data_IF_700952266786
#
_entry.id   IF_700952266786
#
_cell.length_a   1.000
_cell.length_b   1.000
_cell.length_c   1.000
_cell.angle_alpha   90.00
_cell.angle_beta   90.00
_cell.angle_gamma   90.00
#
_symmetry.space_group_name_H-M   'P 1'
#
loop_
_entity.id
_entity.type
_entity.pdbx_description
1 polymer ?
#
# COMPACT_ATOMS: atom_id res chain seq x y z
N UNK A 1 -7.06 34.14 -3.43
CA UNK A 1 -7.14 33.17 -5.18
C UNK A 1 -6.31 31.84 -4.32
N UNK A 2 -7.09 30.96 -3.58
CA UNK A 2 -5.93 29.80 -3.51
C UNK A 2 -5.51 28.76 -5.43
N UNK A 3 -4.90 28.62 -5.95
CA UNK A 3 -4.56 28.00 -6.98
C UNK A 3 -4.83 26.76 -6.44
N UNK A 4 -5.81 26.17 -7.21
CA UNK A 4 -6.46 24.54 -6.73
C UNK A 4 -5.32 23.76 -8.00
N UNK A 5 -4.66 23.19 -7.53
CA UNK A 5 -3.49 22.23 -8.26
C UNK A 5 -4.32 20.86 -8.54
N UNK A 6 -5.10 20.88 -9.44
CA UNK A 6 -5.95 19.31 -10.28
C UNK A 6 -5.10 18.16 -10.49
N UNK A 7 -5.15 17.10 -10.56
CA UNK A 7 -4.41 16.11 -10.99
C UNK A 7 -4.59 16.46 -12.82
N UNK A 8 -3.43 15.57 -12.96
CA UNK A 8 -3.58 15.55 -14.62
C UNK A 8 -4.37 14.99 -14.92
N UNK A 9 -5.42 15.10 -15.71
CA UNK A 9 -6.24 14.30 -16.68
C UNK A 9 -5.88 12.99 -17.43
N UNK A 10 -5.17 13.70 -17.84
CA UNK A 10 -4.39 12.12 -18.85
C UNK A 10 -3.96 11.34 -17.91
N UNK A 11 -2.77 11.31 -17.18
CA UNK A 11 -2.85 10.63 -16.25
C UNK A 11 -3.47 9.96 -15.81
N UNK A 12 -4.27 9.96 -14.78
CA UNK A 12 -5.27 9.37 -13.85
C UNK A 12 -6.58 8.98 -14.29
N UNK A 13 -7.15 9.65 -15.85
CA UNK A 13 -9.02 9.52 -15.89
C UNK A 13 -8.63 7.78 -16.44
N UNK A 14 -7.51 6.95 -16.75
CA UNK A 14 -8.23 5.71 -16.93
C UNK A 14 -8.06 4.41 -15.56
N UNK A 15 -7.21 5.38 -14.48
CA UNK A 15 -6.78 4.79 -13.42
C UNK A 15 -8.28 4.57 -12.78
N UNK A 16 -9.14 5.41 -12.89
CA UNK A 16 -10.12 5.28 -12.24
C UNK A 16 -11.21 5.04 -13.26
N UNK A 17 -12.08 3.84 -13.06
CA UNK A 17 -12.89 3.38 -13.82
C UNK A 17 -14.14 3.28 -12.59
N UNK A 18 -15.44 4.00 -13.14
CA UNK A 18 -16.72 4.02 -12.40
C UNK A 18 -16.91 2.28 -11.56
N UNK A 19 -16.26 1.89 -12.64
CA UNK A 19 -16.45 0.04 -12.06
C UNK A 19 -15.53 -0.60 -10.91
N UNK A 20 -14.32 0.44 -10.26
CA UNK A 20 -13.60 -0.28 -9.84
C UNK A 20 -14.27 0.79 -8.57
N UNK A 21 -13.41 -0.04 -7.12
CA UNK A 21 -13.33 0.93 -6.16
C UNK A 21 -12.34 2.11 -5.62
N UNK A 22 -12.99 3.45 -6.01
CA UNK A 22 -12.17 4.76 -5.88
C UNK A 22 -11.53 4.43 -4.27
N UNK A 23 -10.36 5.18 -4.72
CA UNK A 23 -9.12 5.45 -3.65
C UNK A 23 -8.14 6.97 -3.33
N UNK A 24 -7.87 6.61 -2.45
CA UNK A 24 -6.90 8.03 -1.93
C UNK A 24 -5.89 8.98 -3.43
N UNK A 25 -5.38 7.71 -3.61
CA UNK A 25 -4.34 8.15 -4.49
C UNK A 25 -4.83 8.13 -5.86
N UNK A 26 -5.69 7.00 -6.33
CA UNK A 26 -6.42 7.71 -7.87
C UNK A 26 -7.54 8.44 -7.86
N UNK A 27 -8.28 8.77 -6.76
CA UNK A 27 -9.82 9.83 -7.10
C UNK A 27 -9.37 11.03 -7.66
N UNK A 28 -10.09 11.34 -8.39
CA UNK A 28 -9.99 12.83 -9.33
C UNK A 28 -10.29 13.60 -8.55
N UNK A 29 -12.03 13.23 -7.91
CA UNK A 29 -12.64 13.85 -7.76
C UNK A 29 -12.33 14.41 -6.20
N UNK A 30 -12.56 15.79 -6.27
CA UNK A 30 -11.62 16.55 -4.92
C UNK A 30 -12.53 16.30 -3.91
N UNK A 31 -13.72 16.43 -4.08
CA UNK A 31 -14.94 16.47 -2.86
C UNK A 31 -14.65 14.44 -2.28
N UNK A 32 -14.83 14.17 -3.15
CA UNK A 32 -14.26 12.37 -2.85
C UNK A 32 -13.12 11.99 -2.30
N UNK A 33 -12.12 12.46 -2.83
CA UNK A 33 -10.88 12.72 -2.56
C UNK A 33 -10.44 13.37 -0.81
N UNK A 34 -10.72 14.69 -0.60
CA UNK A 34 -11.07 15.12 0.52
C UNK A 34 -11.69 14.09 1.80
N UNK A 35 -12.68 13.41 0.90
CA UNK A 35 -13.17 12.22 2.43
C UNK A 35 -12.26 11.48 2.77
N UNK A 36 -12.17 10.83 1.98
CA UNK A 36 -10.74 9.58 2.13
C UNK A 36 -9.59 10.18 2.59
N UNK A 37 -9.15 11.16 2.28
CA UNK A 37 -7.72 12.10 3.27
C UNK A 37 -8.62 12.58 4.71
N UNK A 38 -9.72 12.56 4.76
CA UNK A 38 -10.36 13.13 6.40
C UNK A 38 -10.20 12.17 6.97
N UNK A 39 -11.03 10.72 6.70
CA UNK A 39 -10.79 9.90 7.29
C UNK A 39 -9.97 9.17 7.83
N UNK A 40 -8.90 8.97 6.31
CA UNK A 40 -7.28 8.23 6.91
C UNK A 40 -6.63 9.32 7.89
N UNK A 41 -6.90 10.68 8.04
CA UNK A 41 -6.03 11.48 8.89
C UNK A 41 -6.20 11.00 9.95
N UNK A 42 -7.26 10.56 10.49
CA UNK A 42 -6.86 10.17 12.38
C UNK A 42 -6.43 9.04 12.61
N UNK A 43 -6.15 8.29 11.67
CA UNK A 43 -4.60 6.59 12.06
C UNK A 43 -3.45 7.83 11.92
N UNK A 44 -3.40 9.02 11.52
CA UNK A 44 -1.71 9.68 11.74
C UNK A 44 -1.93 10.88 12.38
N UNK A 45 -2.72 11.45 13.65
CA UNK A 45 -2.91 12.01 14.57
C UNK A 45 -1.67 11.70 15.77
N UNK A 46 -1.10 12.73 16.14
CA UNK A 46 0.03 12.10 17.10
C UNK A 46 -0.37 10.99 18.48
N UNK A 47 -0.97 11.53 18.78
CA UNK A 47 -2.03 10.27 19.58
C UNK A 47 -1.66 8.78 19.10
N UNK A 48 -2.17 8.85 18.02
CA UNK A 48 -2.06 7.52 16.71
C UNK A 48 -0.85 6.81 16.45
N UNK A 49 0.34 8.02 16.62
CA UNK A 49 1.42 7.65 16.17
C UNK A 49 2.48 7.26 17.42
N UNK A 50 2.09 7.95 18.35
CA UNK A 50 2.37 7.29 19.95
C UNK A 50 2.19 6.11 19.69
N UNK A 51 0.83 5.70 19.85
CA UNK A 51 0.20 4.43 19.41
C UNK A 51 0.85 3.60 19.11
N UNK A 52 1.43 3.72 17.95
CA UNK A 52 2.03 2.73 16.64
C UNK A 52 3.16 2.88 16.70
N UNK A 53 4.45 3.57 17.81
CA UNK A 53 5.35 3.93 17.66
C UNK A 53 6.30 2.19 18.21
N UNK A 54 5.87 1.68 19.83
CA UNK A 54 6.33 0.75 19.62
C UNK A 54 6.45 -0.51 18.67
N UNK A 55 5.78 -0.67 17.59
CA UNK A 55 5.47 -1.75 16.81
C UNK A 55 6.66 -1.58 15.70
N UNK A 56 6.81 -0.05 15.17
CA UNK A 56 7.85 0.51 14.36
C UNK A 56 9.19 0.43 14.59
N UNK A 57 8.98 0.31 16.07
CA UNK A 57 10.59 0.37 16.81
C UNK A 57 11.00 -0.98 17.05
N UNK A 58 9.55 -1.92 17.25
CA UNK A 58 10.40 -3.57 17.27
C UNK A 58 10.92 -3.88 15.80
N UNK A 59 10.25 -3.13 14.57
CA UNK A 59 10.88 -3.54 13.60
C UNK A 59 12.05 -2.99 13.15
N UNK A 60 12.67 -1.84 13.69
CA UNK A 60 13.50 -1.37 13.37
C UNK A 60 14.59 -1.98 14.45
N UNK A 61 14.41 -2.24 15.58
CA UNK A 61 14.86 -2.79 16.04
C UNK A 61 15.27 -4.02 15.46
N UNK A 62 14.63 -5.28 14.77
CA UNK A 62 14.82 -6.64 14.07
C UNK A 62 15.90 -5.83 12.65
N UNK A 63 15.53 -4.53 12.09
CA UNK A 63 16.28 -4.17 10.85
C UNK A 63 17.71 -4.14 11.30
N UNK A 64 17.80 -3.60 12.73
CA UNK A 64 18.98 -3.45 12.94
C UNK A 64 19.81 -4.74 13.65
N UNK A 65 19.52 -5.82 13.96
CA UNK A 65 19.99 -6.94 14.37
C UNK A 65 20.49 -7.53 12.87
N UNK A 66 19.48 -7.46 12.10
CA UNK A 66 19.35 -8.21 10.76
C UNK A 66 21.37 -8.05 9.89
N UNK A 67 20.70 -6.26 9.89
CA UNK A 67 21.62 -5.60 9.02
C UNK A 67 23.36 -6.03 10.03
N UNK A 68 23.08 -5.99 11.69
CA UNK A 68 24.58 -6.04 12.45
C UNK A 68 24.96 -7.80 11.86
N UNK A 69 23.94 -9.10 12.26
CA UNK A 69 24.15 -10.09 11.65
C UNK A 69 24.77 -10.25 10.25
N UNK A 70 24.56 -9.80 9.29
CA UNK A 70 25.13 -9.77 7.80
C UNK A 70 26.53 -9.18 7.66
N UNK A 71 26.71 -8.09 8.90
CA UNK A 71 28.17 -7.08 8.84
C UNK A 71 28.78 -7.82 9.66
N UNK A 72 28.74 -8.81 10.01
CA UNK A 72 29.48 -9.54 11.13
C UNK A 72 29.88 -10.87 10.65
N UNK A 73 29.07 -11.14 9.38
CA UNK A 73 29.75 -12.33 8.75
C UNK A 73 30.88 -12.36 8.11
N UNK A 74 31.83 -12.93 8.54
CA UNK A 74 33.49 -13.25 7.74
C UNK A 74 33.59 -13.85 6.91
N UNK A 75 32.52 -14.55 6.35
CA UNK A 75 32.65 -15.42 4.90
C UNK A 75 33.02 -14.58 3.95
N UNK A 76 33.18 -13.28 3.74
CA UNK A 76 33.66 -12.51 2.89
C UNK A 76 35.57 -11.74 2.76
N UNK A 77 35.89 -12.17 3.01
CA UNK A 77 37.20 -12.08 3.49
C UNK A 77 37.76 -11.16 2.71
N UNK A 78 37.35 -10.49 1.81
CA UNK A 78 38.75 -9.92 0.88
C UNK A 78 37.64 -8.39 1.14
N UNK A 79 36.20 -8.22 1.09
CA UNK A 79 36.20 -6.77 0.45
C UNK A 79 34.61 -6.07 1.27
N UNK A 80 34.74 -7.16 2.33
CA UNK A 80 33.21 -6.95 3.77
C UNK A 80 31.74 -7.45 2.94
N UNK A 81 30.56 -7.02 3.70
CA UNK A 81 29.69 -7.17 3.12
C UNK A 81 28.63 -6.09 2.47
N UNK A 82 28.72 -6.59 0.93
CA UNK A 82 27.51 -5.70 0.34
C UNK A 82 26.27 -5.59 0.81
N UNK A 83 25.55 -4.58 1.00
CA UNK A 83 23.98 -5.06 1.34
C UNK A 83 23.20 -3.79 0.77
N UNK A 84 22.08 -4.43 -0.05
CA UNK A 84 21.47 -3.79 -0.69
C UNK A 84 20.47 -2.91 0.07
N UNK A 85 20.06 -1.97 0.58
CA UNK A 85 19.74 -0.76 1.18
C UNK A 85 17.85 -0.82 0.85
N UNK A 86 18.05 -1.00 -0.60
CA UNK A 86 16.65 -0.76 -1.12
C UNK A 86 15.81 -2.09 -0.92
N UNK A 87 16.17 -3.00 -0.98
CA UNK A 87 15.81 -3.90 -0.61
C UNK A 87 15.51 -4.62 1.06
N UNK A 88 16.31 -4.40 2.21
CA UNK A 88 15.94 -3.81 3.38
C UNK A 88 14.72 -3.07 3.52
N UNK A 89 14.63 -1.38 3.20
CA UNK A 89 13.93 -0.73 3.06
C UNK A 89 12.86 -1.02 2.51
N UNK A 90 12.61 -2.24 1.97
CA UNK A 90 11.11 -2.69 1.06
C UNK A 90 10.20 -4.11 2.17
N UNK A 91 11.73 -4.76 2.51
CA UNK A 91 11.06 -5.92 3.39
C UNK A 91 10.82 -5.11 4.93
N UNK A 92 11.03 -3.95 5.35
CA UNK A 92 11.08 -3.13 6.51
C UNK A 92 9.26 -2.74 6.36
N UNK A 93 9.40 -1.88 5.39
CA UNK A 93 7.99 -1.13 4.75
C UNK A 93 7.03 -2.22 5.21
N UNK A 94 7.08 -3.60 3.86
CA UNK A 94 5.91 -4.31 4.09
C UNK A 94 5.82 -4.95 4.84
N UNK A 95 6.44 -5.01 6.20
CA UNK A 95 6.17 -5.46 7.08
C UNK A 95 5.22 -4.76 7.93
N UNK A 96 5.51 -3.72 8.46
CA UNK A 96 5.16 -2.87 8.84
C UNK A 96 3.65 -2.03 8.79
N UNK A 97 3.74 -1.79 6.98
CA UNK A 97 2.35 -1.61 6.35
C UNK A 97 1.60 -2.91 6.69
N UNK A 98 2.22 -4.24 6.32
CA UNK A 98 1.19 -5.37 6.94
C UNK A 98 0.83 -5.47 8.08
N UNK A 99 1.13 -5.04 9.35
CA UNK A 99 0.46 -5.23 10.48
C UNK A 99 -0.35 -4.29 10.58
N UNK A 100 -0.06 -2.41 10.29
CA UNK A 100 -0.64 -1.58 10.24
C UNK A 100 -1.81 -1.35 9.78
N UNK A 101 -2.04 -1.52 8.66
CA UNK A 101 -3.08 -1.36 7.70
C UNK A 101 -4.18 -2.86 7.60
N UNK A 102 -3.26 -4.40 7.45
CA UNK A 102 -3.91 -5.57 6.93
C UNK A 102 -3.95 -6.36 8.60
N UNK A 103 -2.94 -5.87 9.94
CA UNK A 103 -2.99 -6.62 10.77
C UNK A 103 -2.51 -7.81 10.73
N UNK A 104 -1.82 -8.10 9.79
CA UNK A 104 -0.85 -9.53 9.30
C UNK A 104 0.60 -9.42 9.49
N UNK A 105 1.15 -9.72 9.64
CA UNK A 105 3.11 -10.02 9.86
C UNK A 105 3.55 -11.14 8.43
N UNK A 106 4.03 -9.90 7.80
CA UNK A 106 4.33 -11.00 6.66
C UNK A 106 6.16 -12.01 6.37
N UNK A 107 6.88 -11.22 7.79
CA UNK A 107 7.78 -12.36 8.17
C UNK A 107 9.50 -11.63 7.40
N UNK A 108 8.82 -10.32 5.96
CA UNK A 108 9.78 -9.98 5.29
C UNK A 108 11.17 -9.77 5.49
N UNK A 109 11.36 -9.22 6.93
CA UNK A 109 12.50 -8.83 7.33
C UNK A 109 13.52 -10.03 7.65
N UNK A 110 12.72 -10.85 8.96
CA UNK A 110 12.97 -12.24 9.18
C UNK A 110 13.73 -13.35 8.40
N UNK A 111 13.07 -13.22 6.99
CA UNK A 111 13.52 -14.17 6.46
C UNK A 111 14.40 -13.82 5.53
N UNK A 112 14.52 -12.37 5.11
CA UNK A 112 15.38 -11.44 4.08
C UNK A 112 14.40 -11.84 2.88
N UNK A 113 12.85 -12.27 2.63
CA UNK A 113 12.90 -12.51 1.34
C UNK A 113 11.15 -11.66 1.52
N UNK A 114 10.96 -10.90 0.48
CA UNK A 114 9.65 -10.70 -0.14
C UNK A 114 8.77 -11.40 -0.57
N UNK A 115 7.58 -11.04 0.25
CA UNK A 115 6.57 -11.98 0.51
C UNK A 115 5.59 -11.77 -0.69
N UNK A 116 5.45 -12.58 -1.76
CA UNK A 116 5.17 -12.89 -2.66
C UNK A 116 4.08 -11.70 -2.65
N UNK A 117 2.62 -11.85 -2.24
CA UNK A 117 1.53 -10.57 -2.43
C UNK A 117 2.07 -9.22 -2.41
N UNK A 118 3.27 -8.58 -1.92
CA UNK A 118 4.03 -7.72 -1.94
C UNK A 118 4.78 -7.32 -3.48
N UNK A 119 5.23 -8.38 -4.02
CA UNK A 119 5.62 -8.51 -5.06
C UNK A 119 4.70 -7.96 -6.59
N UNK A 120 3.26 -8.37 -5.83
CA UNK A 120 2.29 -7.75 -6.92
C UNK A 120 2.06 -6.69 -6.99
N UNK A 121 2.11 -6.21 -5.92
CA UNK A 121 2.16 -4.80 -5.75
C UNK A 121 2.97 -4.17 -6.36
N UNK A 122 4.67 -4.25 -6.82
CA UNK A 122 5.50 -3.29 -7.72
C UNK A 122 4.98 -3.61 -9.02
N UNK A 123 4.28 -4.87 -9.20
CA UNK A 123 3.80 -5.54 -10.92
C UNK A 123 2.56 -4.62 -11.20
N UNK A 124 1.83 -4.03 -10.29
CA UNK A 124 0.42 -3.64 -10.25
C UNK A 124 0.98 -1.47 -10.71
N UNK A 125 2.01 -0.87 -10.26
CA UNK A 125 2.44 -0.16 -9.74
C UNK A 125 3.14 0.51 -11.35
N UNK A 126 3.91 -0.47 -11.92
CA UNK A 126 4.37 -0.67 -13.11
C UNK A 126 3.26 -0.74 -14.47
N UNK A 127 2.33 -1.37 -13.94
CA UNK A 127 1.00 -1.64 -15.06
C UNK A 127 0.28 -0.14 -14.92
N UNK A 128 0.06 0.45 -13.73
CA UNK A 128 -0.31 2.12 -13.67
C UNK A 128 0.36 2.91 -14.75
N UNK A 129 1.72 2.85 -14.54
CA UNK A 129 2.74 3.41 -15.21
C UNK A 129 2.96 3.94 -16.39
N UNK A 130 2.41 2.37 -17.28
CA UNK A 130 2.77 1.57 -18.39
C UNK A 130 1.27 2.18 -19.04
N UNK A 131 0.34 1.97 -18.44
CA UNK A 131 -0.58 2.65 -18.65
C UNK A 131 -1.63 3.72 -18.49
N UNK A 132 -0.96 4.27 -18.02
CA UNK A 132 -0.63 6.04 -18.00
C UNK A 132 0.24 6.39 -19.06
N UNK A 133 1.63 5.81 -19.63
CA UNK A 133 2.26 6.24 -20.86
C UNK A 133 1.94 5.81 -22.21
N UNK A 134 1.08 5.06 -22.24
CA UNK A 134 0.08 5.06 -23.32
C UNK A 134 -1.01 6.20 -23.82
N UNK A 135 -1.46 6.85 -22.91
CA UNK A 135 -2.87 7.61 -23.24
C UNK A 135 -2.06 9.16 -23.55
N UNK A 136 -0.95 8.75 -23.89
CA UNK A 136 -0.17 10.11 -24.91
C UNK A 136 -0.45 9.39 -26.13
N UNK A 137 -0.89 8.31 -26.52
CA UNK A 137 -0.69 7.78 -27.74
C UNK A 137 -1.94 6.77 -28.04
N UNK A 138 -3.31 7.80 -28.42
CA UNK A 138 -4.47 6.83 -27.82
C UNK A 138 -4.70 5.66 -29.23
N UNK A 139 -3.80 5.37 -30.09
CA UNK A 139 -3.82 4.21 -30.75
C UNK A 139 -3.34 2.82 -30.39
N UNK A 140 -2.11 3.37 -29.73
CA UNK A 140 -1.00 2.38 -29.08
C UNK A 140 -2.69 2.20 -27.32
N UNK A 141 -2.76 3.14 -26.91
CA UNK A 141 -3.83 3.04 -25.85
C UNK A 141 -4.79 1.98 -26.30
N UNK A 142 -5.32 2.01 -27.14
CA UNK A 142 -6.66 1.21 -28.06
C UNK A 142 -6.12 -0.30 -28.07
N UNK A 143 -4.75 0.09 -28.72
CA UNK A 143 -4.47 -1.72 -28.90
C UNK A 143 -4.16 -2.81 -27.94
N UNK A 144 -3.37 -1.89 -26.79
CA UNK A 144 -3.10 -2.80 -25.36
C UNK A 144 -4.19 -2.54 -24.43
N UNK A 145 -5.34 -1.66 -24.28
CA UNK A 145 -6.36 -2.40 -23.58
C UNK A 145 -7.46 -2.96 -24.43
N UNK A 146 -7.90 -3.08 -24.95
CA UNK A 146 -8.95 -3.93 -26.23
C UNK A 146 -8.54 -5.72 -25.75
N UNK A 147 -7.47 -5.68 -25.46
CA UNK A 147 -7.15 -7.44 -25.05
C UNK A 147 -6.14 -7.35 -23.99
N UNK A 148 -6.58 -7.25 -22.68
CA UNK A 148 -5.68 -7.14 -21.62
C UNK A 148 -5.25 -8.98 -21.24
N UNK A 149 -3.95 -8.96 -21.18
CA UNK A 149 -3.83 -10.48 -20.75
C UNK A 149 -4.85 -10.98 -20.03
N UNK A 150 -5.17 -12.01 -19.62
CA UNK A 150 -6.06 -12.63 -18.99
C UNK A 150 -5.16 -12.98 -17.13
N UNK A 151 -3.60 -13.56 -17.18
CA UNK A 151 -3.02 -13.13 -15.97
C UNK A 151 -2.68 -11.86 -15.53
N UNK A 152 -2.68 -10.91 -16.22
CA UNK A 152 -3.25 -9.45 -15.69
C UNK A 152 -4.34 -9.29 -14.94
N UNK A 153 -5.60 -9.76 -15.05
CA UNK A 153 -6.91 -9.72 -14.71
C UNK A 153 -6.97 -10.25 -13.43
N UNK A 154 -6.62 -11.84 -13.46
CA UNK A 154 -6.06 -12.98 -12.20
C UNK A 154 -5.58 -11.88 -11.41
N UNK A 155 -4.19 -11.26 -11.62
CA UNK A 155 -3.61 -10.82 -10.65
C UNK A 155 -4.00 -9.57 -9.75
N UNK A 156 -4.92 -8.77 -10.83
CA UNK A 156 -5.54 -7.49 -9.83
C UNK A 156 -6.78 -8.53 -9.24
N UNK A 157 -7.32 -9.08 -9.32
CA UNK A 157 -8.75 -10.26 -8.36
C UNK A 157 -7.90 -10.86 -7.50
N UNK A 158 -6.62 -11.28 -7.77
CA UNK A 158 -5.78 -11.96 -6.80
C UNK A 158 -5.28 -10.72 -5.48
N UNK A 159 -5.32 -9.73 -5.54
CA UNK A 159 -4.58 -8.73 -4.92
C UNK A 159 -5.78 -7.83 -4.02
N UNK A 160 -7.36 -7.86 -4.87
CA UNK A 160 -8.26 -7.28 -4.19
C UNK A 160 -8.76 -8.10 -3.65
N UNK A 161 -8.81 -9.45 -3.35
CA UNK A 161 -9.37 -10.89 -3.09
C UNK A 161 -8.42 -10.87 -1.74
N UNK A 162 -6.87 -10.46 -1.88
CA UNK A 162 -6.00 -10.48 -0.43
C UNK A 162 -6.35 -9.27 0.37
N UNK A 163 -6.20 -8.39 -0.22
CA UNK A 163 -6.17 -7.37 0.41
C UNK A 163 -7.91 -7.40 1.33
N UNK A 164 -9.03 -7.57 0.49
CA UNK A 164 -10.08 -7.69 1.64
C UNK A 164 -10.51 -9.05 2.64
N UNK A 165 -9.82 -10.07 1.70
CA UNK A 165 -9.56 -10.94 3.79
C UNK A 165 -8.84 -10.95 4.49
N UNK A 166 -7.94 -10.18 4.54
CA UNK A 166 -7.34 -9.84 5.63
C UNK A 166 -7.62 -8.52 6.03
N UNK A 167 -7.96 -7.82 5.78
CA UNK A 167 -8.60 -6.45 6.23
C UNK A 167 -9.68 -7.42 6.76
N UNK A 168 -11.24 -7.54 6.16
CA UNK A 168 -12.14 -8.43 7.06
C UNK A 168 -11.65 -9.43 8.27
N UNK A 169 -11.07 -10.41 8.54
CA UNK A 169 -10.12 -10.96 9.58
C UNK A 169 -9.90 -10.31 10.39
N UNK A 170 -8.76 -9.07 10.09
CA UNK A 170 -8.51 -7.64 10.84
C UNK A 170 -9.73 -7.01 11.63
N UNK A 171 -11.03 -6.79 10.91
CA UNK A 171 -11.91 -5.78 11.47
C UNK A 171 -13.22 -7.06 12.41
N UNK A 172 -12.67 -8.28 12.33
CA UNK A 172 -13.09 -9.17 13.26
C UNK A 172 -12.52 -9.73 14.47
N UNK A 173 -11.09 -9.04 14.67
CA UNK A 173 -10.85 -10.00 15.85
C UNK A 173 -11.20 -9.05 17.09
N UNK A 174 -11.40 -9.87 18.16
CA UNK A 174 -11.62 -9.14 19.41
C UNK A 174 -11.60 -8.49 20.07
N UNK A 175 -9.62 -8.29 19.92
CA UNK A 175 -9.09 -7.44 20.72
C UNK A 175 -8.51 -6.18 19.52
N UNK A 176 -8.63 -5.10 19.99
CA UNK A 176 -8.25 -4.64 18.63
C UNK A 176 -6.84 -4.04 19.00
N UNK A 177 -6.03 -3.45 17.64
CA UNK A 177 -4.64 -3.36 17.64
C UNK A 177 -4.04 -2.14 17.51
N UNK A 178 -3.39 -1.50 17.99
CA UNK A 178 -3.11 0.19 18.16
C UNK A 178 -2.51 0.45 16.70
N UNK A 179 -3.51 0.36 15.80
CA UNK A 179 -3.24 0.24 14.27
C UNK A 179 -3.62 1.40 13.42
N UNK A 180 -3.73 1.36 12.18
CA UNK A 180 -4.37 2.55 11.48
C UNK A 180 -5.95 1.84 11.33
N UNK A 181 -6.07 0.96 11.46
CA UNK A 181 -7.64 0.04 11.28
C UNK A 181 -8.24 0.48 12.54
N UNK A 182 -7.85 0.70 13.57
CA UNK A 182 -8.54 0.83 14.73
C UNK A 182 -8.92 2.07 14.71
N UNK A 183 -7.73 3.05 14.52
CA UNK A 183 -7.81 4.93 14.04
C UNK A 183 -9.31 4.83 13.49
N UNK A 184 -8.84 4.51 12.53
CA UNK A 184 -10.34 4.41 11.21
C UNK A 184 -11.92 4.04 11.69
N UNK A 185 -11.69 2.92 12.38
CA UNK A 185 -12.80 2.59 12.61
C UNK A 185 -13.71 3.41 13.49
N UNK A 186 -13.02 4.13 14.99
CA UNK A 186 -13.29 4.60 16.23
C UNK A 186 -13.97 5.58 15.67
N UNK A 187 -13.17 6.24 14.97
CA UNK A 187 -13.81 8.17 14.20
C UNK A 187 -14.63 8.09 13.53
N UNK A 188 -14.91 6.85 12.56
CA UNK A 188 -16.06 7.06 11.52
C UNK A 188 -17.15 6.45 12.08
N UNK A 189 -17.64 6.36 11.84
CA UNK A 189 -19.23 5.97 13.15
C UNK A 189 -20.25 5.16 12.01
N UNK A 190 -20.00 5.59 10.79
CA UNK A 190 -20.61 5.01 9.71
C UNK A 190 -19.28 4.68 8.58
N UNK A 191 -18.42 3.43 9.09
CA UNK A 191 -17.71 3.19 8.23
C UNK A 191 -17.99 2.83 6.90
N UNK A 192 -18.59 2.19 6.64
CA UNK A 192 -19.10 1.15 5.62
C UNK A 192 -19.98 2.49 4.52
N UNK A 193 -20.23 3.17 4.97
CA UNK A 193 -20.63 4.16 3.99
C UNK A 193 -19.42 5.32 3.24
N UNK A 194 -17.90 5.67 3.70
CA UNK A 194 -17.20 6.04 3.41
C UNK A 194 -16.98 5.94 2.05
N UNK A 195 -17.25 4.62 1.04
CA UNK A 195 -16.93 3.94 0.18
C UNK A 195 -18.28 4.25 -1.03
N UNK A 196 -19.61 4.77 -0.37
CA UNK A 196 -20.55 5.16 -0.74
C UNK A 196 -21.24 6.29 -1.34
N UNK A 197 -21.43 6.71 -2.34
CA UNK A 197 -22.05 8.05 -2.86
C UNK A 197 -22.64 8.76 -1.65
N UNK A 198 -23.00 9.73 -1.25
CA UNK A 198 -23.52 10.14 -0.45
C UNK A 198 -24.88 10.56 -1.17
N UNK A 199 -26.27 10.23 -0.88
CA UNK A 199 -27.25 10.56 -1.80
C UNK A 199 -27.96 11.86 -0.75
#
# INVERSE_FOLDING_TARGET
MQILITKDPVWYNGITSDELPQNIVTSHDMERHARFRKALSTSFTETSLRNQSPLIESFADLLIDRLHDLAMDYTSPINGTTIDIFQWASWFTVDIVGELALGEYFGCLANSELYPWANTLNDFLKGIVYAAATRWYPLIETMVFQLPPKSMMEMQSEHAEFANDRINKRMNLEKQKPDFVASFMKDNVDFYKISLEET
#
